data_IF_176952820980
#
_entry.id   IF_176952820980
#
_cell.length_a   1.000
_cell.length_b   1.000
_cell.length_c   1.000
_cell.angle_alpha   90.00
_cell.angle_beta   90.00
_cell.angle_gamma   90.00
#
_symmetry.space_group_name_H-M   'P 1'
#
loop_
_entity.id
_entity.type
_entity.pdbx_description
1 polymer ?
#
# COMPACT_ATOMS: atom_id res chain seq x y z
N UNK A 1 9.95 50.90 -39.43
CA UNK A 1 10.90 49.87 -39.14
C UNK A 1 11.13 49.55 -37.27
N UNK A 2 10.52 50.24 -36.84
CA UNK A 2 10.38 50.32 -35.41
C UNK A 2 9.30 49.19 -34.67
N UNK A 3 8.64 48.91 -35.35
CA UNK A 3 7.54 47.73 -34.86
C UNK A 3 8.53 46.25 -34.35
N UNK A 4 8.97 46.03 -35.53
CA UNK A 4 10.08 44.79 -35.26
C UNK A 4 10.57 44.28 -34.04
N UNK A 5 11.17 45.65 -33.48
CA UNK A 5 11.97 45.83 -32.42
C UNK A 5 11.05 45.38 -31.10
N UNK A 6 9.78 45.49 -31.24
CA UNK A 6 8.92 45.15 -29.90
C UNK A 6 8.39 43.81 -29.76
N UNK A 7 8.32 43.51 -31.01
CA UNK A 7 7.60 42.27 -31.21
C UNK A 7 8.69 40.89 -30.55
N UNK A 8 9.92 41.01 -30.71
CA UNK A 8 10.78 40.13 -30.47
C UNK A 8 10.82 39.77 -29.05
N UNK A 9 11.40 40.91 -28.11
CA UNK A 9 10.91 40.74 -26.50
C UNK A 9 9.36 40.32 -26.35
N UNK A 10 8.57 40.35 -27.26
CA UNK A 10 7.07 39.95 -26.72
C UNK A 10 6.75 38.68 -26.59
N UNK A 11 7.23 38.12 -27.68
CA UNK A 11 7.49 36.90 -28.21
C UNK A 11 8.50 35.81 -27.02
N UNK A 12 9.83 36.33 -26.78
CA UNK A 12 10.35 35.71 -25.65
C UNK A 12 9.44 35.83 -24.44
N UNK A 13 8.92 36.67 -24.10
CA UNK A 13 8.32 36.50 -22.68
C UNK A 13 7.13 35.19 -22.99
N UNK A 14 6.85 35.63 -24.00
CA UNK A 14 5.53 34.19 -24.17
C UNK A 14 5.95 33.11 -24.15
N UNK A 15 7.08 32.85 -24.74
CA UNK A 15 7.69 31.47 -24.52
C UNK A 15 8.36 30.94 -22.92
N UNK A 16 8.67 31.69 -22.03
CA UNK A 16 9.04 31.90 -20.44
C UNK A 16 7.59 31.50 -19.89
N UNK A 17 6.36 31.64 -20.76
CA UNK A 17 5.39 30.96 -19.56
C UNK A 17 4.68 29.85 -19.83
N UNK A 18 5.52 29.30 -20.93
CA UNK A 18 5.16 27.83 -21.63
C UNK A 18 5.43 26.72 -20.67
N UNK A 19 6.14 26.79 -19.99
CA UNK A 19 6.86 25.66 -18.99
C UNK A 19 5.73 25.77 -17.77
N UNK A 20 5.02 25.05 -17.61
CA UNK A 20 4.18 24.39 -16.59
C UNK A 20 4.80 23.82 -15.79
N UNK A 21 4.77 23.60 -14.36
CA UNK A 21 5.89 22.73 -13.22
C UNK A 21 5.59 21.51 -13.63
N UNK A 22 6.88 21.18 -13.25
CA UNK A 22 7.46 20.00 -14.03
C UNK A 22 6.38 18.95 -12.93
N UNK A 23 5.84 18.28 -14.12
CA UNK A 23 4.89 16.33 -13.08
C UNK A 23 6.32 15.82 -12.36
N UNK A 24 5.53 15.48 -11.02
CA UNK A 24 6.30 14.75 -9.68
C UNK A 24 5.78 12.88 -10.48
N UNK A 25 6.79 12.58 -10.64
CA UNK A 25 6.59 10.73 -11.00
C UNK A 25 5.65 10.45 -9.78
N UNK A 26 4.86 9.35 -10.49
CA UNK A 26 4.03 8.66 -9.50
C UNK A 26 4.64 6.74 -9.67
N UNK A 27 4.66 6.62 -8.89
CA UNK A 27 4.75 4.98 -8.66
C UNK A 27 3.88 4.06 -7.85
N UNK A 28 3.84 2.71 -8.02
CA UNK A 28 2.83 1.83 -7.56
C UNK A 28 3.44 1.92 -5.86
N UNK A 29 2.43 1.56 -4.84
CA UNK A 29 2.58 1.58 -3.30
C UNK A 29 3.07 0.74 -3.22
N UNK A 30 3.94 0.41 -2.06
CA UNK A 30 4.25 -1.12 -1.79
C UNK A 30 3.33 -1.12 -0.18
N UNK A 31 2.78 -2.78 -0.33
CA UNK A 31 2.45 -3.16 0.43
C UNK A 31 2.17 -4.49 1.16
N UNK A 32 2.54 -4.27 2.37
CA UNK A 32 3.14 -5.20 3.42
C UNK A 32 2.08 -5.36 4.55
N UNK A 33 1.98 -6.99 5.09
CA UNK A 33 1.39 -6.92 6.46
C UNK A 33 2.35 -6.92 7.50
N UNK A 34 2.29 -5.66 8.20
CA UNK A 34 2.83 -5.75 9.70
C UNK A 34 2.83 -6.25 10.89
N UNK A 35 1.37 -6.88 11.13
CA UNK A 35 1.19 -7.57 11.86
C UNK A 35 -0.26 -8.32 11.55
N UNK A 36 -0.38 -9.68 12.20
CA UNK A 36 -1.18 -10.16 11.75
C UNK A 36 -1.77 -10.31 13.77
N UNK A 37 -3.21 -10.53 14.03
CA UNK A 37 -3.55 -10.62 15.75
C UNK A 37 -4.68 -11.78 14.91
N UNK A 38 -4.47 -13.03 16.12
CA UNK A 38 -6.07 -13.56 16.05
C UNK A 38 -6.84 -13.12 17.12
N UNK A 39 -8.30 -12.63 16.44
CA UNK A 39 -9.15 -12.12 17.75
C UNK A 39 -10.06 -12.84 18.37
N UNK A 40 -10.69 -12.83 19.33
CA UNK A 40 -11.61 -13.18 19.86
C UNK A 40 -12.74 -14.03 18.79
N UNK A 41 -12.86 -15.43 18.65
CA UNK A 41 -13.74 -15.96 17.70
C UNK A 41 -12.90 -16.65 16.56
N UNK A 42 -11.15 -16.15 16.59
CA UNK A 42 -11.07 -16.73 15.26
C UNK A 42 -10.95 -16.43 13.94
N UNK A 43 -10.95 -14.73 14.06
CA UNK A 43 -10.76 -13.65 12.84
C UNK A 43 -9.49 -13.43 12.94
N UNK A 44 -9.30 -12.83 11.97
CA UNK A 44 -7.39 -12.35 11.85
C UNK A 44 -7.67 -10.83 11.59
N UNK A 45 -6.87 -9.99 12.26
CA UNK A 45 -6.81 -8.84 12.05
C UNK A 45 -5.50 -8.56 11.56
N UNK A 46 -5.53 -7.62 10.64
CA UNK A 46 -4.08 -7.72 9.75
C UNK A 46 -4.04 -6.24 9.92
N UNK A 47 -2.94 -5.67 10.16
CA UNK A 47 -2.09 -4.24 10.19
C UNK A 47 -1.58 -4.28 8.56
N UNK A 48 -1.90 -3.83 7.86
CA UNK A 48 -1.51 -3.73 6.53
C UNK A 48 -0.60 -2.37 6.53
N UNK A 49 0.17 -1.88 6.36
CA UNK A 49 1.16 -0.88 5.69
C UNK A 49 0.75 -0.89 4.21
N UNK A 50 0.97 0.75 4.11
CA UNK A 50 0.77 1.19 2.98
C UNK A 50 2.09 2.56 2.34
N UNK A 51 3.16 2.00 1.30
CA UNK A 51 3.85 3.01 1.29
C UNK A 51 3.72 3.57 0.18
N UNK A 52 3.75 5.12 0.07
CA UNK A 52 3.63 5.65 -0.76
C UNK A 52 5.12 5.80 -1.36
N UNK A 53 5.46 5.60 -2.47
CA UNK A 53 7.13 5.57 -3.61
C UNK A 53 6.84 6.88 -4.66
N UNK A 54 6.32 7.50 -4.18
CA UNK A 54 6.01 8.20 -5.41
C UNK A 54 6.50 10.31 -4.77
N UNK A 55 6.57 11.05 -5.33
CA UNK A 55 7.20 12.06 -5.21
C UNK A 55 6.22 13.24 -5.42
N UNK A 56 4.96 12.70 -4.93
CA UNK A 56 3.92 13.62 -4.58
C UNK A 56 2.82 13.10 -3.83
N UNK A 57 2.10 13.66 -2.77
CA UNK A 57 1.27 12.85 -2.36
C UNK A 57 0.32 12.34 -2.74
N UNK A 58 -0.73 11.01 -2.46
CA UNK A 58 -1.52 10.05 -2.58
C UNK A 58 -2.83 9.84 -1.63
N UNK A 59 -4.18 10.30 -2.16
CA UNK A 59 -5.21 10.06 -1.82
C UNK A 59 -5.37 8.49 -1.77
N UNK A 60 -5.05 7.59 -0.52
CA UNK A 60 -5.16 6.22 -0.80
C UNK A 60 -6.79 6.25 -0.56
N UNK A 61 -7.94 5.15 -1.21
CA UNK A 61 -9.39 4.89 -0.75
C UNK A 61 -9.79 3.65 -0.75
N UNK A 62 -9.17 2.87 -1.33
CA UNK A 62 -9.95 1.29 -1.57
C UNK A 62 -8.29 0.33 -1.61
N UNK A 63 -8.11 -0.33 -0.83
CA UNK A 63 -7.22 -1.86 -1.18
C UNK A 63 -8.25 -3.17 -1.51
N UNK A 64 -7.69 -3.67 -2.78
CA UNK A 64 -8.84 -4.68 -3.08
C UNK A 64 -7.58 -5.66 -3.50
N UNK A 65 -7.27 -6.84 -2.88
CA UNK A 65 -6.64 -7.98 -3.41
C UNK A 65 -6.85 -9.44 -2.59
N UNK A 66 -5.57 -10.16 -2.90
CA UNK A 66 -5.38 -11.26 -1.89
C UNK A 66 -4.00 -11.41 -0.86
N UNK A 67 -4.12 -12.37 0.48
CA UNK A 67 -3.28 -12.98 0.92
C UNK A 67 -3.38 -14.32 0.52
N UNK A 68 -1.72 -14.93 0.45
CA UNK A 68 -1.95 -16.30 0.56
C UNK A 68 -1.00 -16.52 1.92
N UNK A 69 -0.89 -17.50 2.93
CA UNK A 69 -0.54 -18.17 3.58
C UNK A 69 -0.06 -19.24 3.34
N UNK A 70 1.29 -19.38 3.78
CA UNK A 70 2.45 -20.36 3.02
C UNK A 70 1.90 -21.07 1.30
N UNK A 71 1.09 -22.26 1.22
CA UNK A 71 1.20 -22.45 -0.50
C UNK A 71 -0.59 -22.68 -0.22
N UNK A 72 -1.63 -22.38 0.88
CA UNK A 72 -2.69 -22.72 0.96
C UNK A 72 -3.84 -21.73 -0.21
N UNK A 73 -4.54 -21.84 0.50
CA UNK A 73 -6.02 -20.92 -0.51
C UNK A 73 -5.78 -19.81 -0.76
N UNK A 74 -5.58 -18.46 -1.51
CA UNK A 74 -5.60 -17.14 -1.08
C UNK A 74 -6.88 -17.04 -0.12
N UNK A 75 -6.71 -15.72 0.47
CA UNK A 75 -8.15 -15.33 1.36
C UNK A 75 -8.17 -14.06 0.10
N UNK A 76 -9.50 -13.64 0.29
CA UNK A 76 -9.78 -12.23 -0.13
C UNK A 76 -9.56 -11.25 0.57
N UNK A 77 -8.49 -9.85 0.25
CA UNK A 77 -8.80 -8.91 1.30
C UNK A 77 -9.49 -7.66 0.21
N UNK A 78 -10.19 -6.66 1.30
CA UNK A 78 -10.77 -5.47 1.02
C UNK A 78 -11.11 -4.45 2.36
N UNK A 79 -10.58 -2.93 1.96
CA UNK A 79 -11.11 -2.29 2.79
C UNK A 79 -11.07 -1.37 1.70
N UNK A 80 -12.29 -0.35 2.19
CA UNK A 80 -13.07 0.84 1.83
C UNK A 80 -11.88 2.27 3.13
N UNK A 81 -11.34 3.33 2.97
CA UNK A 81 -10.82 4.02 3.75
C UNK A 81 -10.15 5.44 2.58
N UNK A 82 -10.22 6.14 3.78
CA UNK A 82 -9.15 7.64 3.22
C UNK A 82 -7.75 7.51 3.89
N UNK A 83 -6.92 7.88 3.22
CA UNK A 83 -6.00 8.03 3.83
C UNK A 83 -4.51 8.98 2.89
N UNK A 84 -4.72 10.60 3.41
CA UNK A 84 -3.85 11.37 2.29
C UNK A 84 -1.82 10.57 2.83
N UNK A 85 -1.34 10.15 2.25
CA UNK A 85 0.38 9.62 2.54
C UNK A 85 1.00 10.38 1.76
N UNK A 86 1.59 11.28 2.27
CA UNK A 86 2.73 12.16 1.72
C UNK A 86 3.77 11.83 0.86
N UNK A 87 4.38 11.82 0.19
CA UNK A 87 5.65 11.56 -0.74
C UNK A 87 6.75 10.83 0.40
N UNK A 88 7.17 8.99 0.22
CA UNK A 88 8.09 8.76 0.32
C UNK A 88 7.49 8.59 1.68
N UNK A 89 6.07 8.53 2.21
CA UNK A 89 6.11 8.09 3.63
C UNK A 89 4.80 6.96 3.31
N UNK A 90 4.68 6.24 4.75
CA UNK A 90 3.59 5.04 4.99
C UNK A 90 2.70 4.89 5.45
N UNK A 91 1.54 4.70 6.12
CA UNK A 91 0.50 4.95 6.61
C UNK A 91 -0.15 3.38 6.78
N UNK A 92 -0.64 2.98 8.05
CA UNK A 92 -1.48 1.86 8.30
C UNK A 92 -2.97 2.00 8.19
N UNK A 93 -3.63 0.95 7.76
CA UNK A 93 -4.92 0.35 7.63
C UNK A 93 -5.43 -1.04 8.45
N UNK A 94 -6.32 -1.15 9.31
CA UNK A 94 -6.77 -2.29 9.90
C UNK A 94 -7.85 -3.03 8.85
N UNK A 95 -7.63 -4.26 8.53
CA UNK A 95 -8.62 -5.12 8.21
C UNK A 95 -8.62 -6.63 9.01
N UNK A 96 -10.03 -6.56 9.01
CA UNK A 96 -10.61 -8.44 9.61
C UNK A 96 -10.62 -8.89 8.41
N UNK A 97 -10.06 -10.02 8.55
CA UNK A 97 -10.13 -11.15 7.49
C UNK A 97 -10.78 -12.69 8.42
N UNK A 98 -11.48 -13.67 7.26
CA UNK A 98 -11.96 -14.75 7.91
C UNK A 98 -11.02 -15.66 7.12
N UNK A 99 -9.56 -16.71 8.36
CA UNK A 99 -8.80 -17.44 8.00
C UNK A 99 -9.72 -19.08 7.68
N UNK A 100 -9.42 -19.67 6.85
CA UNK A 100 -10.08 -20.88 6.45
C UNK A 100 -9.31 -22.36 7.96
N UNK A 101 -9.65 -23.03 8.10
CA UNK A 101 -9.07 -23.95 8.92
C UNK A 101 -8.27 -24.34 8.79
N UNK A 102 -7.30 -24.81 7.57
CA UNK A 102 -6.28 -25.24 7.65
C UNK A 102 -5.14 -23.86 7.71
N UNK A 103 -5.68 -22.84 7.28
CA UNK A 103 -4.86 -21.27 7.84
C UNK A 103 -4.31 -21.16 9.57
N UNK A 104 -5.43 -21.01 9.79
CA UNK A 104 -5.25 -21.74 11.46
C UNK A 104 -4.74 -22.66 12.05
N UNK A 105 -4.65 -23.64 11.31
CA UNK A 105 -4.01 -24.62 12.27
C UNK A 105 -2.28 -24.39 11.59
N UNK A 106 -2.00 -24.03 10.35
CA UNK A 106 -0.71 -23.35 10.33
C UNK A 106 -0.47 -22.38 10.93
N UNK A 107 -0.95 -21.66 11.37
CA UNK A 107 -0.99 -20.13 12.38
C UNK A 107 -0.17 -20.93 13.70
N UNK A 108 -0.45 -22.14 14.00
CA UNK A 108 -0.94 -22.65 15.59
C UNK A 108 0.16 -23.35 15.12
N UNK A 109 0.42 -24.21 14.22
CA UNK A 109 1.98 -24.88 14.59
C UNK A 109 2.83 -23.81 14.43
N UNK A 110 3.12 -22.94 13.72
CA UNK A 110 4.28 -21.96 13.74
C UNK A 110 4.25 -21.05 15.04
N UNK A 111 2.88 -20.62 15.96
CA UNK A 111 3.08 -19.90 17.12
C UNK A 111 3.68 -21.67 18.31
N UNK A 112 3.39 -22.57 18.21
CA UNK A 112 4.07 -23.80 18.79
C UNK A 112 5.53 -24.06 19.01
N UNK A 113 6.28 -22.92 18.09
CA UNK A 113 7.81 -23.04 17.52
C UNK A 113 8.21 -21.93 18.36
N UNK A 114 7.41 -20.90 18.82
CA UNK A 114 7.79 -19.53 19.66
C UNK A 114 8.54 -18.97 18.66
N UNK A 115 9.54 -18.15 18.64
CA UNK A 115 10.76 -17.17 18.37
C UNK A 115 11.15 -18.14 17.27
N UNK A 116 11.13 -19.12 16.84
CA UNK A 116 11.50 -19.91 15.63
C UNK A 116 10.76 -20.19 14.54
N UNK A 117 9.38 -19.92 15.08
CA UNK A 117 8.05 -20.33 13.84
C UNK A 117 8.34 -18.49 12.86
N UNK A 118 8.15 -19.61 11.85
CA UNK A 118 8.14 -17.69 11.02
C UNK A 118 6.73 -18.52 9.62
N UNK A 119 5.99 -17.95 9.86
CA UNK A 119 4.65 -18.08 8.27
C UNK A 119 5.15 -17.30 7.63
N UNK A 120 5.10 -17.61 6.30
CA UNK A 120 5.42 -16.78 4.79
C UNK A 120 4.19 -16.76 4.47
N UNK A 121 4.16 -15.48 3.61
CA UNK A 121 2.91 -14.71 2.85
C UNK A 121 3.31 -14.23 1.38
N UNK A 122 2.27 -14.12 0.76
CA UNK A 122 2.16 -13.22 -0.61
C UNK A 122 0.80 -12.59 -0.41
N UNK A 123 1.26 -11.65 -0.70
CA UNK A 123 0.00 -10.06 -0.70
C UNK A 123 0.22 -9.42 -2.43
N UNK A 124 -0.96 -9.37 -2.92
CA UNK A 124 -1.14 -8.77 -4.23
C UNK A 124 -2.56 -8.15 -4.71
N UNK A 125 -2.94 -7.29 -5.55
CA UNK A 125 -4.05 -6.75 -5.81
C UNK A 125 -3.72 -5.11 -6.35
N UNK A 126 -4.70 -4.37 -6.26
CA UNK A 126 -4.59 -3.32 -6.33
C UNK A 126 -4.98 -2.44 -5.28
N UNK A 127 -3.99 -1.49 -5.27
CA UNK A 127 -5.04 0.15 -3.92
C UNK A 127 -5.63 1.01 -5.04
N UNK A 128 -6.53 1.49 -5.21
CA UNK A 128 -6.95 2.92 -5.60
C UNK A 128 -6.41 4.09 -5.49
N UNK A 129 -6.03 5.28 -5.59
CA UNK A 129 -5.22 6.40 -5.38
C UNK A 129 -5.55 7.52 -6.43
N UNK A 130 -5.76 8.53 -5.70
CA UNK A 130 -5.40 9.83 -6.63
C UNK A 130 -4.38 10.61 -5.93
N UNK A 131 -3.06 10.61 -7.21
CA UNK A 131 -2.18 11.54 -7.04
C UNK A 131 -2.43 12.88 -6.66
N UNK A 132 -1.69 13.69 -5.92
CA UNK A 132 -1.96 15.11 -6.20
C UNK A 132 -2.21 15.98 -7.22
N UNK A 133 -1.55 15.40 -7.83
CA UNK A 133 -1.17 16.23 -9.53
C UNK A 133 -2.24 15.59 -10.48
N UNK A 134 -3.20 14.30 -10.25
CA UNK A 134 -4.39 14.21 -11.43
C UNK A 134 -5.46 14.51 -10.53
N UNK A 135 -6.36 14.92 -11.56
CA UNK A 135 -7.96 14.99 -11.15
C UNK A 135 -8.65 13.37 -11.03
N UNK A 136 -8.23 12.75 -11.41
CA UNK A 136 -8.84 11.16 -10.74
C UNK A 136 -8.14 10.29 -10.66
N UNK A 137 -8.86 9.55 -9.30
CA UNK A 137 -8.12 8.18 -9.08
C UNK A 137 -8.15 7.42 -9.82
N UNK A 138 -6.71 6.25 -9.56
CA UNK A 138 -6.82 5.53 -10.43
C UNK A 138 -6.04 4.20 -9.69
N UNK A 139 -5.98 3.08 -10.03
CA UNK A 139 -5.97 1.89 -9.26
C UNK A 139 -4.40 1.96 -10.03
N UNK A 140 -3.32 1.17 -8.91
CA UNK A 140 -2.34 0.78 -8.63
C UNK A 140 -2.01 -0.79 -8.26
N UNK A 141 -1.44 -1.22 -9.03
CA UNK A 141 -1.29 -2.97 -8.96
C UNK A 141 -0.27 -3.06 -7.35
N UNK A 142 -0.27 -3.51 -6.82
CA UNK A 142 0.87 -4.27 -5.76
C UNK A 142 1.06 -5.98 -5.45
N UNK A 143 2.78 -6.09 -5.27
CA UNK A 143 2.34 -7.67 -5.37
C UNK A 143 4.37 -7.83 -4.31
N UNK A 144 3.16 -8.66 -3.16
CA UNK A 144 4.98 -8.73 -2.02
C UNK A 144 4.77 -9.97 -1.61
N UNK A 145 5.75 -10.47 -0.66
CA UNK A 145 6.06 -11.65 -0.43
C UNK A 145 7.19 -11.23 0.97
N UNK A 146 6.95 -11.87 2.12
CA UNK A 146 7.36 -11.89 3.51
C UNK A 146 7.50 -12.83 4.62
N UNK A 147 7.37 -12.41 5.81
CA UNK A 147 7.33 -13.83 7.09
C UNK A 147 6.83 -12.80 8.04
N UNK A 148 5.75 -13.57 9.01
CA UNK A 148 5.50 -13.05 9.71
C UNK A 148 5.99 -14.48 10.95
N UNK A 149 6.34 -13.47 12.66
CA UNK A 149 6.74 -14.65 13.16
C UNK A 149 6.40 -13.83 14.47
N UNK A 150 5.65 -15.04 15.60
CA UNK A 150 5.58 -15.18 16.79
C UNK A 150 5.82 -13.52 17.09
N UNK A 151 5.44 -12.86 18.35
CA UNK A 151 5.85 -12.18 19.00
C UNK A 151 5.89 -12.35 20.48
N UNK A 152 7.10 -12.58 21.01
CA UNK A 152 7.16 -13.26 22.10
C UNK A 152 6.55 -12.48 23.34
N UNK A 153 6.02 -13.11 24.40
CA UNK A 153 5.41 -12.27 25.13
C UNK A 153 3.69 -11.87 24.67
N UNK A 154 3.53 -12.10 23.86
CA UNK A 154 2.01 -11.45 22.88
C UNK A 154 1.41 -12.51 22.25
N UNK A 155 0.53 -13.94 22.95
CA UNK A 155 0.23 -14.76 22.18
C UNK A 155 -0.78 -14.24 21.11
N UNK A 156 -0.95 -15.29 19.87
CA UNK A 156 -1.66 -14.78 18.94
C UNK A 156 -1.61 -13.74 18.08
N UNK A 157 -0.15 -12.91 18.53
CA UNK A 157 0.27 -11.91 17.75
C UNK A 157 1.45 -12.04 16.61
N UNK A 158 1.72 -11.98 15.40
CA UNK A 158 3.18 -12.19 14.89
C UNK A 158 2.56 -10.92 13.52
N UNK A 159 4.58 -10.93 13.56
CA UNK A 159 5.12 -9.40 12.93
C UNK A 159 5.90 -10.20 12.05
#
# INVERSE_FOLDING_TARGET
>A
MSVLRWIVPALLCLALVACGPPKKSVFPPTVTVQQLTVLPGGQWQLTVRIQNNSYSSMDFSVLEGSMQVAELMPIRLHASFTRDIPAFAGDVIQLDVLPTAAMTQTLQAVAAKGSRGSLAYRIGGSARAQPEQEDTPRDFDFSGRDWLSPVPGMPGTFR
#
